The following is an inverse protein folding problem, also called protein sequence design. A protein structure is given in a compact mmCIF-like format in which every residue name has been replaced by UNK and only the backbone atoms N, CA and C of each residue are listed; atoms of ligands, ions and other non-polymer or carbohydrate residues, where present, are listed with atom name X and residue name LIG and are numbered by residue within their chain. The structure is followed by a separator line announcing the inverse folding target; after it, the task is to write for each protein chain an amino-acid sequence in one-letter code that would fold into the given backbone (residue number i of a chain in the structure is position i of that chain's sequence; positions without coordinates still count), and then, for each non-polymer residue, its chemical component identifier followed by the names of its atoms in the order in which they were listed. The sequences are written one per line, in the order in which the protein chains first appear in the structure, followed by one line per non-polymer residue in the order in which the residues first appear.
data_IF_804679244733
#
_entry.id   IF_804679244733
#
_cell.length_a   1.000
_cell.length_b   1.000
_cell.length_c   1.000
_cell.angle_alpha   90.00
_cell.angle_beta   90.00
_cell.angle_gamma   90.00
#
_symmetry.space_group_name_H-M   'P 1'
#
loop_
_entity.id
_entity.type
_entity.pdbx_description
1 polymer ?
#
# COMPACT_ATOMS: atom_id res chain seq x y z
N UNK A 1 -30.04 25.67 -15.00
CA UNK A 1 -29.87 25.08 -14.03
C UNK A 1 -28.63 24.44 -14.08
N UNK A 2 -27.66 24.73 -13.65
CA UNK A 2 -26.39 24.35 -13.56
C UNK A 2 -26.16 22.98 -12.51
N UNK A 3 -26.03 21.75 -12.80
CA UNK A 3 -26.06 21.07 -11.89
C UNK A 3 -25.03 21.10 -10.47
N UNK A 4 -25.58 20.85 -9.34
CA UNK A 4 -24.90 20.66 -8.52
C UNK A 4 -23.59 19.90 -8.44
N UNK A 5 -22.36 20.31 -8.57
CA UNK A 5 -21.05 20.38 -8.35
C UNK A 5 -21.23 19.12 -7.55
N UNK A 6 -21.00 17.90 -7.51
CA UNK A 6 -21.22 16.68 -6.48
C UNK A 6 -19.72 17.01 -5.49
N UNK A 7 -19.84 17.00 -4.27
CA UNK A 7 -18.97 17.29 -3.37
C UNK A 7 -17.91 16.69 -3.06
N UNK A 8 -17.37 16.68 -2.92
CA UNK A 8 -15.79 16.00 -3.36
C UNK A 8 -15.35 15.85 -1.71
N UNK A 9 -15.13 14.58 -1.61
CA UNK A 9 -14.94 14.39 0.04
C UNK A 9 -13.27 13.26 -0.06
N UNK A 10 -12.73 13.74 0.44
CA UNK A 10 -10.92 13.37 1.23
C UNK A 10 -11.26 12.06 2.35
N UNK A 11 -10.79 10.58 1.64
CA UNK A 11 -10.65 9.83 2.45
C UNK A 11 -9.15 9.03 2.69
N UNK A 12 -9.03 8.57 4.09
CA UNK A 12 -7.65 7.34 4.10
C UNK A 12 -8.05 6.35 4.48
N UNK A 13 -7.97 5.31 3.55
CA UNK A 13 -7.58 4.13 3.42
C UNK A 13 -6.39 2.98 4.24
N UNK A 14 -6.59 2.60 4.78
CA UNK A 14 -5.58 1.66 5.24
C UNK A 14 -6.02 0.04 4.37
N UNK A 15 -4.50 -0.89 4.44
CA UNK A 15 -4.42 -2.03 3.33
C UNK A 15 -3.59 -2.83 3.85
N UNK A 16 -3.98 -4.11 4.43
CA UNK A 16 -3.33 -5.05 4.98
C UNK A 16 -3.60 -6.33 4.21
N UNK A 17 -2.58 -6.98 4.14
CA UNK A 17 -2.17 -8.31 3.67
C UNK A 17 -1.08 -8.93 4.47
N UNK A 18 -1.19 -10.50 4.36
CA UNK A 18 -0.57 -11.46 5.14
C UNK A 18 -0.88 -13.00 4.57
N UNK A 19 -1.40 -13.34 3.78
CA UNK A 19 -1.55 -14.42 2.50
C UNK A 19 -1.60 -13.89 1.28
N UNK A 20 -0.27 -14.91 0.49
CA UNK A 20 -0.27 -15.55 -1.14
C UNK A 20 0.58 -13.59 -1.21
N UNK A 21 0.02 -13.40 -2.46
CA UNK A 21 1.04 -12.39 -3.50
C UNK A 21 1.12 -11.23 -2.52
N UNK A 22 1.17 -10.88 -1.30
CA UNK A 22 0.63 -9.80 -0.25
C UNK A 22 0.64 -8.07 -0.82
N UNK A 23 1.97 -7.91 -1.66
CA UNK A 23 1.94 -6.65 -2.50
C UNK A 23 1.30 -6.55 -3.79
N UNK A 24 1.11 -7.70 -4.76
CA UNK A 24 0.07 -7.92 -5.59
C UNK A 24 -1.70 -7.62 -5.08
N UNK A 25 -1.56 -7.95 -4.08
CA UNK A 25 -3.39 -8.00 -3.80
C UNK A 25 -3.76 -6.24 -2.85
N UNK A 26 -2.34 -5.31 -2.35
CA UNK A 26 -2.66 -4.21 -2.35
C UNK A 26 -3.07 -3.36 -2.81
N UNK A 27 -2.05 -3.64 -4.25
CA UNK A 27 -1.67 -2.77 -5.18
C UNK A 27 -3.40 -3.13 -6.17
N UNK A 28 -3.51 -4.47 -6.43
CA UNK A 28 -4.52 -4.97 -7.10
C UNK A 28 -5.85 -3.95 -6.62
N UNK A 29 -6.27 -3.88 -5.02
CA UNK A 29 -6.95 -3.18 -4.20
C UNK A 29 -6.74 -1.47 -4.86
N UNK A 30 -5.96 -1.03 -4.58
CA UNK A 30 -5.43 0.25 -4.88
C UNK A 30 -6.09 0.57 -6.53
N UNK A 31 -5.76 -0.34 -7.26
CA UNK A 31 -6.21 -0.40 -8.96
C UNK A 31 -7.74 -0.49 -8.84
N UNK A 32 -8.25 -1.39 -8.69
CA UNK A 32 -9.62 -1.20 -8.42
C UNK A 32 -10.36 -0.11 -7.66
N UNK A 33 -10.22 0.35 -6.36
CA UNK A 33 -10.48 1.82 -6.30
C UNK A 33 -10.12 2.83 -7.32
N UNK A 34 -9.27 3.08 -8.12
CA UNK A 34 -8.69 3.83 -8.97
C UNK A 34 -9.45 3.48 -10.12
N UNK A 35 -10.20 2.80 -10.57
CA UNK A 35 -10.85 1.87 -11.59
C UNK A 35 -12.55 2.81 -11.17
N UNK A 36 -12.61 2.94 -10.32
CA UNK A 36 -13.97 3.56 -9.46
C UNK A 36 -14.14 4.77 -9.85
N UNK A 37 -15.67 5.29 -10.88
CA UNK A 37 -15.94 6.53 -11.46
C UNK A 37 -16.31 7.70 -10.61
N UNK A 38 -16.27 7.16 -9.35
CA UNK A 38 -16.48 8.16 -8.20
C UNK A 38 -15.47 8.07 -7.01
N UNK A 39 -14.03 7.79 -7.65
CA UNK A 39 -12.68 7.86 -6.68
C UNK A 39 -12.04 7.99 -7.91
N UNK A 40 -11.19 8.81 -7.08
CA UNK A 40 -9.56 9.28 -7.55
C UNK A 40 -8.41 8.47 -6.39
N UNK A 41 -7.37 8.30 -6.89
CA UNK A 41 -6.52 7.81 -5.72
C UNK A 41 -5.58 9.02 -5.87
N UNK A 42 -5.41 9.68 -4.72
CA UNK A 42 -4.66 10.94 -4.38
C UNK A 42 -3.30 10.79 -4.39
N UNK A 43 -2.63 9.72 -3.35
CA UNK A 43 -1.78 9.80 -2.82
C UNK A 43 -1.44 8.08 -1.97
N UNK A 44 -0.26 7.47 -2.02
CA UNK A 44 0.21 6.57 -1.62
C UNK A 44 1.20 6.15 -0.54
N UNK A 45 0.99 6.10 0.41
CA UNK A 45 1.99 5.41 1.44
C UNK A 45 3.24 4.25 0.72
N UNK A 46 4.52 4.47 2.02
CA UNK A 46 4.72 3.22 1.68
C UNK A 46 4.99 2.25 2.38
N UNK A 47 5.24 0.81 1.90
CA UNK A 47 4.99 -0.20 2.65
C UNK A 47 5.66 -0.61 3.88
N UNK A 48 5.25 -1.39 4.65
CA UNK A 48 5.37 -1.29 6.28
C UNK A 48 4.76 -3.30 6.46
N UNK A 49 6.22 -3.91 6.92
CA UNK A 49 6.21 -5.39 6.98
C UNK A 49 6.14 -5.07 8.35
N UNK A 50 4.77 -6.23 9.29
CA UNK A 50 4.77 -5.77 10.69
C UNK A 50 4.30 -7.32 11.42
N UNK A 51 4.94 -7.81 12.35
CA UNK A 51 4.11 -8.85 13.49
C UNK A 51 2.73 -8.62 13.39
N UNK A 52 2.35 -10.12 12.74
CA UNK A 52 0.52 -10.05 13.18
C UNK A 52 0.15 -9.66 15.42
N UNK A 53 -0.80 -8.40 15.25
CA UNK A 53 -1.63 -8.21 16.28
C UNK A 53 -2.97 -8.90 16.69
N UNK A 54 -2.67 -9.35 17.88
CA UNK A 54 -4.03 -10.19 18.52
C UNK A 54 -3.98 -11.66 18.37
N UNK A 55 -3.83 -11.81 17.22
CA UNK A 55 -3.21 -13.43 16.66
C UNK A 55 -1.94 -13.75 15.98
N UNK A 56 -1.06 -14.10 16.78
CA UNK A 56 0.42 -14.42 16.38
C UNK A 56 0.44 -15.31 15.57
N UNK A 57 0.28 -16.21 15.72
CA UNK A 57 0.05 -17.76 14.47
C UNK A 57 -0.38 -17.37 13.30
N UNK A 58 -0.10 -16.35 12.73
CA UNK A 58 0.04 -16.21 11.31
C UNK A 58 1.08 -15.46 10.63
N UNK A 59 0.92 -15.63 9.27
CA UNK A 59 2.42 -14.74 8.66
C UNK A 59 2.15 -13.28 8.65
N UNK A 60 3.25 -12.43 8.60
CA UNK A 60 3.70 -11.07 8.89
C UNK A 60 2.64 -10.25 8.09
N UNK A 61 2.02 -9.14 8.52
CA UNK A 61 1.29 -8.57 7.40
C UNK A 61 2.34 -7.43 6.78
N UNK A 62 2.20 -7.05 5.46
CA UNK A 62 2.42 -6.31 4.53
C UNK A 62 1.45 -5.12 4.63
N UNK A 63 1.89 -3.91 5.22
CA UNK A 63 0.75 -2.73 5.52
C UNK A 63 1.19 -1.57 4.54
N UNK A 64 -0.12 -1.06 4.25
CA UNK A 64 -0.07 0.70 3.36
C UNK A 64 -0.99 1.35 3.62
N UNK A 65 -1.26 2.50 2.92
CA UNK A 65 -2.83 3.07 3.10
C UNK A 65 -2.79 3.86 1.50
N UNK A 66 -3.91 4.23 1.46
CA UNK A 66 -3.78 5.71 0.21
C UNK A 66 -4.93 6.61 0.69
N UNK A 67 -4.75 7.20 0.18
CA UNK A 67 -5.38 9.08 -0.09
C UNK A 67 -6.36 9.00 -1.07
N UNK A 68 -7.61 9.17 -1.07
CA UNK A 68 -8.61 9.20 -2.25
C UNK A 68 -9.53 10.64 -2.26
N UNK A 69 -9.83 10.91 -3.26
CA UNK A 69 -10.76 12.01 -3.12
C UNK A 69 -11.55 11.51 -3.78
N UNK A 70 -13.17 11.51 -3.41
CA UNK A 70 -14.52 10.85 -3.70
C UNK A 70 -15.76 11.18 -3.29
N UNK A 71 -16.32 11.59 -4.00
CA UNK A 71 -18.26 11.59 -4.17
C UNK A 71 -19.18 10.57 -3.38
N UNK A 72 -18.63 9.20 -2.98
CA UNK A 72 -19.27 8.55 -2.35
C UNK A 72 -19.51 8.95 -0.51
N UNK A 73 -20.93 8.52 -0.42
CA UNK A 73 -21.08 8.96 1.34
C UNK A 73 -19.92 7.85 1.64
N UNK A 74 -19.67 7.75 3.07
CA UNK A 74 -18.77 6.98 3.70
C UNK A 74 -19.60 5.58 3.59
N UNK A 75 -20.83 5.07 3.59
CA UNK A 75 -21.30 3.61 3.69
C UNK A 75 -21.27 3.72 2.16
N UNK A 76 -21.37 4.02 1.15
CA UNK A 76 -20.92 3.45 -0.38
C UNK A 76 -19.70 3.20 -0.43
N UNK A 77 -18.38 3.84 0.50
CA UNK A 77 -17.32 3.89 0.22
C UNK A 77 -17.14 2.78 0.96
N UNK A 78 -17.60 1.99 2.05
CA UNK A 78 -17.30 0.83 2.80
C UNK A 78 -18.15 -0.49 1.72
N UNK A 79 -18.86 0.17 1.28
CA UNK A 79 -19.63 -1.36 0.01
C UNK A 79 -18.42 -1.28 -0.73
N UNK A 80 -18.35 -0.18 -1.97
CA UNK A 80 -16.86 -0.25 -2.45
C UNK A 80 -16.18 -1.56 -1.90
N UNK A 81 -15.29 -1.14 -0.90
CA UNK A 81 -14.35 -1.76 -0.24
C UNK A 81 -14.29 -3.08 -0.13
N UNK A 82 -15.82 -3.25 0.81
CA UNK A 82 -15.91 -4.45 0.76
C UNK A 82 -16.02 -5.32 -0.44
N UNK A 83 -16.88 -5.19 -1.50
CA UNK A 83 -16.52 -5.75 -2.91
C UNK A 83 -15.27 -6.06 -3.14
N UNK A 84 -14.57 -4.94 -2.83
CA UNK A 84 -12.96 -5.16 -3.66
C UNK A 84 -12.90 -6.49 -2.79
N UNK A 85 -12.64 -6.35 -1.70
CA UNK A 85 -12.03 -7.56 -0.76
C UNK A 85 -12.54 -8.64 -1.20
N UNK A 86 -13.88 -8.83 -1.36
CA UNK A 86 -14.58 -10.19 -2.02
C UNK A 86 -14.46 -10.85 -3.35
N UNK A 87 -13.95 -9.72 -4.31
CA UNK A 87 -13.44 -10.27 -5.47
C UNK A 87 -12.09 -10.59 -5.58
N UNK A 88 -11.09 -10.20 -4.96
CA UNK A 88 -9.69 -10.34 -4.71
C UNK A 88 -9.90 -11.82 -3.66
N UNK A 89 -10.66 -12.72 -3.50
CA UNK A 89 -10.72 -13.56 -2.44
C UNK A 89 -11.14 -13.71 -1.45
N UNK A 90 -11.36 -12.74 -0.54
CA UNK A 90 -11.52 -12.77 0.66
C UNK A 90 -12.18 -13.69 1.53
N UNK A 91 -12.40 -14.52 2.03
CA UNK A 91 -13.41 -14.93 2.59
C UNK A 91 -13.25 -15.09 3.90
N UNK A 92 -14.19 -14.78 4.79
CA UNK A 92 -14.58 -14.55 6.65
C UNK A 92 -15.19 -15.81 7.22
N UNK A 93 -15.34 -16.96 6.18
CA UNK A 93 -15.34 -18.85 6.59
C UNK A 93 -14.47 -19.15 7.15
N UNK A 94 -14.56 -20.08 8.13
CA UNK A 94 -13.31 -20.84 8.91
C UNK A 94 -12.36 -19.65 9.37
N UNK A 95 -12.35 -18.55 9.21
CA UNK A 95 -11.52 -17.62 9.63
C UNK A 95 -11.36 -17.11 10.75
N UNK A 96 -10.55 -16.82 12.08
CA UNK A 96 -10.31 -16.28 13.52
C UNK A 96 -10.93 -15.22 13.15
N UNK A 97 -11.23 -14.30 14.07
CA UNK A 97 -11.18 -13.07 14.22
C UNK A 97 -10.09 -12.56 14.63
N UNK A 98 -9.69 -11.23 13.83
CA UNK A 98 -8.08 -10.90 12.95
C UNK A 98 -7.22 -12.25 12.74
N UNK A 99 -7.42 -12.87 11.97
CA UNK A 99 -6.73 -13.82 11.42
C UNK A 99 -6.29 -13.59 10.47
N UNK A 100 -5.63 -14.51 9.55
CA UNK A 100 -4.82 -13.69 8.41
C UNK A 100 -5.84 -13.84 7.37
N UNK A 101 -5.50 -13.20 6.25
CA UNK A 101 -6.43 -12.64 5.46
C UNK A 101 -5.76 -12.07 3.53
N UNK A 102 -6.45 -12.42 2.60
CA UNK A 102 -5.62 -12.16 1.15
C UNK A 102 -5.67 -10.21 1.46
N UNK A 103 -6.67 -9.97 1.71
CA UNK A 103 -6.63 -8.35 1.75
C UNK A 103 -7.30 -7.77 2.70
N UNK A 104 -7.19 -6.37 3.23
CA UNK A 104 -8.08 -5.80 4.26
C UNK A 104 -7.80 -4.18 3.86
N UNK A 105 -9.20 -3.93 3.66
CA UNK A 105 -9.44 -2.21 3.02
C UNK A 105 -10.46 -1.58 3.73
N UNK A 106 -9.73 -0.87 4.92
CA UNK A 106 -10.22 -0.20 5.97
C UNK A 106 -10.66 1.18 5.74
N UNK A 107 -11.70 1.64 6.09
CA UNK A 107 -11.77 3.11 6.35
C UNK A 107 -11.46 3.96 7.66
N UNK A 108 -10.31 4.41 7.51
CA UNK A 108 -9.96 4.61 8.21
C UNK A 108 -9.83 6.59 8.83
N UNK A 109 -10.27 7.49 8.09
CA UNK A 109 -10.21 8.74 7.81
C UNK A 109 -11.21 9.65 6.67
N UNK A 110 -12.36 10.11 7.26
CA UNK A 110 -13.59 10.45 6.50
C UNK A 110 -13.59 11.79 6.01
N UNK A 111 -12.77 13.35 5.72
CA UNK A 111 -12.90 14.41 5.98
C UNK A 111 -12.94 14.68 7.71
N UNK A 112 -13.29 15.49 8.37
CA UNK A 112 -13.31 15.72 9.82
C UNK A 112 -14.40 14.83 10.54
N UNK A 113 -15.53 14.03 9.50
CA UNK A 113 -16.54 13.23 9.89
C UNK A 113 -15.78 12.55 11.54
N UNK A 114 -17.46 12.42 12.35
CA UNK A 114 -17.52 11.58 13.49
C UNK A 114 -18.68 10.51 12.60
N UNK A 115 -18.50 9.41 12.39
CA UNK A 115 -19.60 8.36 12.20
C UNK A 115 -19.90 7.44 13.48
N UNK A 116 -21.00 7.00 13.92
CA UNK A 116 -20.67 5.74 14.66
C UNK A 116 -22.22 4.89 14.56
N UNK A 117 -22.14 4.28 13.36
CA UNK A 117 -23.17 3.49 13.23
C UNK A 117 -22.72 1.70 13.45
N UNK A 118 -22.47 2.04 15.07
CA UNK A 118 -22.37 0.69 15.50
C UNK A 118 -21.33 -0.49 15.12
N UNK A 119 -21.63 -1.56 14.93
CA UNK A 119 -20.41 -2.82 14.32
C UNK A 119 -19.93 -2.36 12.76
N UNK A 120 -21.38 -1.80 12.21
CA UNK A 120 -21.40 -1.40 10.35
C UNK A 120 -19.82 -0.23 10.03
N UNK A 121 -19.69 0.67 10.33
CA UNK A 121 -19.19 1.43 10.53
C UNK A 121 -18.50 2.69 11.74
N UNK A 122 -17.51 3.01 11.91
CA UNK A 122 -16.70 3.51 13.01
C UNK A 122 -15.88 4.66 11.86
N UNK A 123 -16.07 5.93 11.83
CA UNK A 123 -14.81 6.91 11.48
C UNK A 123 -14.91 8.12 12.78
N UNK A 124 -13.71 8.31 12.98
CA UNK A 124 -12.18 7.48 12.79
C UNK A 124 -12.33 6.16 13.70
N UNK A 125 -11.67 5.39 12.49
CA UNK A 125 -11.73 4.12 12.81
C UNK A 125 -11.17 3.23 14.39
N UNK A 126 -12.49 2.84 14.68
CA UNK A 126 -12.42 2.82 16.36
C UNK A 126 -10.39 2.61 17.09
N UNK A 127 -9.94 2.18 16.78
CA UNK A 127 -8.68 1.63 17.32
C UNK A 127 -7.61 2.38 16.08
N UNK A 128 -7.70 3.45 15.47
CA UNK A 128 -6.09 4.12 14.56
C UNK A 128 -5.33 4.48 15.71
N UNK A 129 -5.83 5.28 16.32
CA UNK A 129 -4.58 5.95 17.71
C UNK A 129 -3.75 4.81 18.57
N UNK A 130 -4.09 3.18 18.21
CA UNK A 130 -3.54 2.18 18.94
C UNK A 130 -2.15 1.37 17.77
N UNK A 131 -2.62 1.26 17.07
CA UNK A 131 -2.35 0.97 15.50
C UNK A 131 -0.67 2.00 15.22
N UNK A 132 0.42 1.47 15.16
CA UNK A 132 1.60 1.69 14.52
C UNK A 132 1.30 1.48 13.23
N UNK A 133 0.82 0.15 12.63
CA UNK A 133 0.66 -0.08 11.11
C UNK A 133 -0.30 0.04 10.54
N UNK A 134 -1.12 1.25 10.90
CA UNK A 134 -2.20 1.92 10.56
C UNK A 134 -1.25 3.86 10.53
N UNK A 135 -1.02 3.66 12.06
CA UNK A 135 -0.71 5.62 11.81
C UNK A 135 0.41 5.97 11.52
N UNK A 136 1.56 4.74 10.97
CA UNK A 136 2.45 5.11 10.11
C UNK A 136 2.55 5.44 8.67
N UNK A 137 1.69 4.38 7.83
CA UNK A 137 1.08 4.56 6.14
C UNK A 137 0.31 5.66 6.33
N UNK A 138 -0.51 6.38 7.15
CA UNK A 138 -1.43 7.45 7.42
C UNK A 138 -0.29 8.69 7.45
N UNK A 139 0.92 8.96 8.40
CA UNK A 139 1.92 9.79 8.51
C UNK A 139 2.85 9.93 7.20
N UNK A 140 2.53 8.65 6.54
CA UNK A 140 3.35 9.28 5.05
C UNK A 140 2.66 10.45 3.99
N UNK A 141 1.47 10.75 4.31
CA UNK A 141 0.48 10.99 3.47
C UNK A 141 -0.20 12.49 4.32
N UNK A 142 0.21 12.54 5.84
CA UNK A 142 -0.94 13.37 6.01
C UNK A 142 -0.87 13.38 7.74
N UNK A 143 0.55 13.41 8.27
CA UNK A 143 1.20 13.63 9.34
C UNK A 143 0.25 14.93 10.50
N UNK A 144 0.39 15.90 9.65
CA UNK A 144 -0.51 17.26 10.51
C UNK A 144 -2.37 17.04 10.39
N UNK A 145 -2.46 16.01 10.05
CA UNK A 145 -4.30 15.90 9.90
C UNK A 145 -4.67 15.57 11.58
N UNK A 146 -5.29 16.51 11.95
CA UNK A 146 -5.80 16.03 13.06
C UNK A 146 -6.90 15.17 13.37
N UNK A 147 -7.03 14.11 14.11
CA UNK A 147 -8.07 13.62 14.30
C UNK A 147 -8.92 14.36 14.96
N UNK A 148 -10.76 13.89 14.65
CA UNK A 148 -11.61 15.13 15.10
C UNK A 148 -12.53 14.59 16.25
N UNK A 149 -12.23 13.43 17.09
CA UNK A 149 -12.22 13.05 18.74
C UNK A 149 -11.02 13.62 19.26
N UNK A 150 -9.94 12.88 19.26
CA UNK A 150 -8.99 13.25 20.13
C UNK A 150 -7.84 14.40 20.10
N UNK A 151 -8.48 15.29 19.22
CA UNK A 151 -7.42 16.42 18.67
C UNK A 151 -6.31 16.25 18.91
N UNK A 152 -5.77 15.49 18.45
CA UNK A 152 -3.96 15.55 17.74
C UNK A 152 -3.79 15.05 16.71
N UNK A 153 -2.57 15.43 15.93
CA UNK A 153 -2.10 15.27 15.17
C UNK A 153 -1.65 13.68 14.94
N UNK A 154 -1.75 13.19 13.24
CA UNK A 154 -1.54 11.78 13.15
C UNK A 154 0.05 11.57 13.71
N UNK A 155 0.98 12.72 13.49
CA UNK A 155 2.15 12.65 13.98
C UNK A 155 2.51 12.45 15.19
N UNK A 156 1.85 12.85 15.96
CA UNK A 156 1.76 13.35 17.68
C UNK A 156 0.89 11.54 18.33
N UNK A 157 -0.09 11.18 17.46
CA UNK A 157 -0.77 10.14 18.32
C UNK A 157 0.57 8.80 17.47
N UNK A 158 1.72 8.98 16.44
CA UNK A 158 2.82 7.94 15.98
C UNK A 158 3.73 7.89 17.37
N UNK A 159 3.86 9.18 17.84
CA UNK A 159 4.83 8.83 18.61
C UNK A 159 4.60 8.39 20.07
N UNK A 160 3.29 8.18 19.57
CA UNK A 160 2.76 7.55 21.52
C UNK A 160 2.22 6.26 21.39
N UNK A 161 2.80 5.70 20.18
CA UNK A 161 2.71 4.22 19.89
C UNK A 161 3.63 3.36 19.92
N UNK A 162 3.78 2.10 20.51
CA UNK A 162 4.73 1.48 19.92
C UNK A 162 5.47 0.73 18.27
N UNK A 163 6.60 1.49 17.80
CA UNK A 163 7.05 0.75 16.41
C UNK A 163 7.55 -0.51 16.57
N UNK A 164 7.47 -1.44 17.68
CA UNK A 164 8.68 -2.70 17.57
C UNK A 164 7.74 -3.32 16.49
N UNK A 165 8.83 -4.25 15.76
CA UNK A 165 8.63 -5.36 14.81
C UNK A 165 8.06 -4.92 13.22
N UNK A 166 8.11 -3.29 13.32
CA UNK A 166 7.89 -2.64 12.09
C UNK A 166 8.85 -2.11 11.25
N UNK A 167 8.96 -3.02 9.95
CA UNK A 167 9.90 -2.56 9.27
C UNK A 167 8.86 -1.66 7.65
N UNK A 168 9.84 -0.15 7.52
CA UNK A 168 9.59 0.08 5.73
C UNK A 168 10.69 -0.98 4.79
N UNK A 169 10.12 -1.28 4.01
CA UNK A 169 9.94 -2.28 3.15
C UNK A 169 9.68 -1.49 1.80
N UNK A 170 11.00 -2.22 0.89
CA UNK A 170 10.33 -2.32 -0.64
C UNK A 170 10.18 -3.38 -1.31
N UNK A 171 8.91 -3.98 -1.84
CA UNK A 171 8.67 -4.77 -2.25
C UNK A 171 9.88 -4.88 -3.84
N UNK A 172 11.04 -5.94 -3.67
CA UNK A 172 11.50 -5.99 -5.18
C UNK A 172 11.19 -7.47 -5.85
N UNK A 173 10.53 -7.27 -7.08
CA UNK A 173 10.41 -9.57 -7.40
C UNK A 173 9.56 -9.54 -6.34
N UNK A 174 9.74 -10.68 -6.16
CA UNK A 174 9.32 -11.79 -4.77
C UNK A 174 10.07 -11.61 -3.38
N UNK A 175 11.32 -10.55 -3.43
CA UNK A 175 11.57 -10.11 -2.24
C UNK A 175 10.88 -9.15 -1.21
N UNK A 176 11.09 -8.81 -0.22
CA UNK A 176 10.69 -7.45 0.34
C UNK A 176 12.55 -6.96 1.36
N UNK A 177 12.88 -5.93 0.72
CA UNK A 177 14.02 -5.28 0.96
C UNK A 177 13.61 -4.49 2.23
N UNK A 178 14.36 -4.64 2.96
CA UNK A 178 13.91 -3.58 4.66
C UNK A 178 14.86 -2.62 4.43
N UNK A 179 14.41 -1.32 4.48
CA UNK A 179 14.75 0.25 3.49
C UNK A 179 15.92 0.16 5.44
N UNK A 180 16.96 0.89 4.57
CA UNK A 180 18.32 0.95 5.43
C UNK A 180 18.97 -0.03 5.90
N UNK A 181 18.62 -1.14 5.65
CA UNK A 181 19.49 -2.38 6.35
C UNK A 181 20.66 -2.56 5.90
N UNK A 182 21.13 -2.25 4.41
CA UNK A 182 22.45 -2.40 3.94
C UNK A 182 22.46 -1.47 2.74
N UNK A 183 23.59 -1.10 2.08
CA UNK A 183 23.31 0.22 0.79
C UNK A 183 23.00 -1.20 -0.24
N UNK A 184 22.14 -0.65 -1.11
CA UNK A 184 21.83 -1.60 -2.10
C UNK A 184 22.65 -0.41 -3.51
N UNK A 185 23.13 -1.43 -4.16
CA UNK A 185 23.97 -1.35 -5.87
C UNK A 185 22.77 -1.62 -6.90
N UNK A 186 22.21 -0.39 -7.75
CA UNK A 186 21.46 -0.74 -8.41
C UNK A 186 22.72 -0.93 -10.06
N UNK A 187 22.53 -1.51 -11.09
CA UNK A 187 23.30 -1.59 -12.34
C UNK A 187 22.42 -1.02 -13.28
N UNK A 188 22.87 -0.44 -13.81
CA UNK A 188 21.87 0.22 -15.57
C UNK A 188 22.65 -0.32 -16.34
N UNK A 189 21.61 -1.12 -17.28
CA UNK A 189 21.59 -1.37 -18.69
C UNK A 189 21.21 -1.01 -19.46
N UNK A 190 22.09 0.36 -20.61
CA UNK A 190 21.56 1.00 -21.64
C UNK A 190 21.90 -0.33 -22.79
N UNK A 191 19.86 -0.64 -23.24
CA UNK A 191 19.98 -1.20 -24.14
C UNK A 191 19.23 -0.14 -25.25
N UNK A 192 20.01 0.45 -25.80
CA UNK A 192 19.30 1.79 -26.64
C UNK A 192 19.91 1.00 -28.09
N UNK A 193 19.26 1.63 -29.56
CA UNK A 193 19.90 0.97 -30.48
C UNK A 193 21.06 1.86 -31.17
N UNK A 194 21.25 3.43 -30.63
CA UNK A 194 22.37 3.82 -30.67
C UNK A 194 23.46 3.18 -29.99
N UNK A 195 23.49 2.64 -29.03
CA UNK A 195 24.58 2.32 -28.29
C UNK A 195 25.24 0.53 -29.25
N UNK A 196 24.45 0.46 -29.79
CA UNK A 196 24.59 -0.70 -30.89
C UNK A 196 24.95 -0.80 -32.57
N UNK A 197 25.50 0.13 -32.91
CA UNK A 197 25.28 0.66 -34.30
C UNK A 197 25.97 -0.81 -35.14
N UNK A 198 26.25 -1.85 -35.13
CA UNK A 198 26.72 -2.84 -35.92
C UNK A 198 26.35 -4.21 -35.54
N UNK A 199 24.90 -4.24 -36.54
CA UNK A 199 24.98 -5.83 -36.63
C UNK A 199 24.09 -6.43 -35.58
N UNK A 200 22.46 -6.84 -36.18
CA UNK A 200 22.09 -7.90 -35.93
C UNK A 200 21.46 -8.18 -34.50
N UNK A 201 19.91 -7.92 -34.29
CA UNK A 201 19.33 -7.95 -33.35
C UNK A 201 19.59 -8.97 -32.58
N UNK A 202 19.56 -10.13 -32.21
CA UNK A 202 20.50 -11.54 -31.65
C UNK A 202 21.79 -11.31 -30.99
N UNK A 203 22.13 -10.40 -31.62
CA UNK A 203 23.81 -10.16 -30.80
C UNK A 203 23.44 -9.18 -30.00
N UNK A 204 22.55 -8.20 -29.63
CA UNK A 204 22.52 -7.73 -28.58
C UNK A 204 22.12 -7.90 -27.55
N UNK A 205 20.81 -8.39 -27.53
CA UNK A 205 20.55 -9.13 -26.73
C UNK A 205 21.63 -10.49 -25.57
N UNK A 206 22.48 -10.76 -26.76
CA UNK A 206 23.21 -12.20 -25.69
C UNK A 206 24.60 -11.13 -25.26
N UNK A 207 25.20 -9.67 -25.72
CA UNK A 207 25.69 -8.65 -25.31
C UNK A 207 25.18 -8.20 -23.71
N UNK A 208 23.56 -7.72 -23.80
CA UNK A 208 23.02 -7.20 -22.67
C UNK A 208 23.12 -8.44 -21.89
N UNK A 209 22.94 -9.27 -22.08
CA UNK A 209 22.62 -10.64 -21.23
C UNK A 209 23.96 -11.01 -20.55
N UNK A 210 24.66 -10.73 -21.10
CA UNK A 210 26.22 -11.29 -20.62
C UNK A 210 26.45 -10.02 -19.35
N UNK A 211 26.52 -8.69 -19.79
CA UNK A 211 26.49 -7.75 -18.94
C UNK A 211 25.77 -7.41 -17.72
N UNK A 212 24.73 -7.93 -17.69
CA UNK A 212 24.11 -8.25 -16.51
C UNK A 212 24.35 -9.18 -15.63
N UNK A 213 24.94 -10.53 -16.42
CA UNK A 213 25.21 -11.47 -15.25
C UNK A 213 26.38 -11.27 -14.97
N UNK A 214 27.59 -10.62 -16.06
CA UNK A 214 28.76 -9.54 -14.94
C UNK A 214 28.54 -8.44 -14.00
N UNK A 215 27.08 -7.84 -13.97
CA UNK A 215 26.78 -7.19 -12.84
C UNK A 215 26.38 -8.32 -11.88
N UNK A 216 25.43 -8.78 -11.53
CA UNK A 216 25.04 -10.13 -11.08
C UNK A 216 26.46 -10.86 -10.38
N UNK A 217 26.95 -11.36 -10.60
CA UNK A 217 28.28 -11.74 -10.34
C UNK A 217 29.13 -10.76 -9.60
N UNK A 218 29.31 -9.54 -9.62
CA UNK A 218 30.04 -8.59 -9.24
C UNK A 218 29.03 -7.84 -8.02
N UNK A 219 27.94 -8.63 -7.54
CA UNK A 219 27.27 -8.21 -5.95
C UNK A 219 25.92 -7.28 -6.59
N UNK A 220 25.72 -6.56 -7.81
CA UNK A 220 25.06 -5.68 -7.48
C UNK A 220 23.58 -6.01 -7.48
N UNK A 221 22.73 -5.69 -6.62
CA UNK A 221 21.59 -6.24 -6.09
C UNK A 221 20.32 -6.10 -6.95
N UNK A 222 20.00 -5.04 -7.75
CA UNK A 222 18.94 -4.90 -9.01
C UNK A 222 19.62 -4.16 -9.84
N UNK A 223 18.94 -4.84 -11.42
CA UNK A 223 19.59 -4.43 -12.57
C UNK A 223 17.93 -3.99 -13.41
N UNK A 224 18.34 -2.68 -13.58
CA UNK A 224 18.03 -1.64 -14.24
C UNK A 224 17.89 -1.69 -15.59
N UNK A 225 17.02 -1.83 -16.47
CA UNK A 225 17.42 -2.02 -17.96
C UNK A 225 16.30 -0.22 -18.51
N UNK A 226 16.78 0.13 -19.32
CA UNK A 226 15.66 0.76 -20.61
C UNK A 226 15.47 0.22 -21.97
N UNK A 227 14.52 0.42 -21.41
CA UNK A 227 13.73 -0.31 -23.73
C UNK A 227 13.91 0.81 -24.12
N UNK A 228 13.87 0.08 -25.80
CA UNK A 228 13.37 1.11 -26.69
C UNK A 228 11.84 1.07 -27.26
#
# INVERSE_FOLDING_TARGET
MSLPVPSTHMAILALGSNLGERKHYIEASVQALDQHPKIQIVDTSFFYETAPMYYEDQPRFLNGACKIQTSLTPHELLDVCQNIEKQLGRSKEHVPRNGPRVVDVDIVLYDNLVVNDGDRLIIPHARLHERAFVLRPVCDMAPSFVHPILQRTMASLLTSTSMADMSRVMPVRHDMWAWGSKTRVMGILNATPDSFSDGGEHMHIDAAMKTARQMAEAGVDPVSYTHL
#
